data_IF_658277613272
#
_entry.id   IF_658277613272
#
_cell.length_a   1.000
_cell.length_b   1.000
_cell.length_c   1.000
_cell.angle_alpha   90.00
_cell.angle_beta   90.00
_cell.angle_gamma   90.00
#
_symmetry.space_group_name_H-M   'P 1'
#
loop_
_entity.id
_entity.type
_entity.pdbx_description
1 polymer ?
#
# COMPACT_ATOMS: atom_id res chain seq x y z
N UNK A 1 13.19 13.74 13.84
CA UNK A 1 13.20 12.72 13.45
C UNK A 1 11.94 11.24 13.52
N UNK A 2 11.60 11.43 15.09
CA UNK A 2 10.85 10.33 15.62
C UNK A 2 9.55 11.52 15.52
N UNK A 3 8.37 11.35 15.23
CA UNK A 3 7.13 12.21 15.50
C UNK A 3 6.53 11.22 16.74
N UNK A 4 6.88 11.84 17.60
CA UNK A 4 6.47 11.36 19.00
C UNK A 4 4.48 11.33 18.95
N UNK A 5 3.66 12.17 18.66
CA UNK A 5 2.55 11.90 18.88
C UNK A 5 1.96 11.01 18.04
N UNK A 6 2.55 10.20 16.90
CA UNK A 6 2.21 9.18 15.94
C UNK A 6 2.73 8.18 17.10
N UNK A 7 3.94 7.88 17.33
CA UNK A 7 4.76 6.72 18.02
C UNK A 7 3.45 6.40 19.52
N UNK A 8 2.89 7.64 20.31
CA UNK A 8 1.98 7.41 21.16
C UNK A 8 0.38 7.68 20.44
N UNK A 9 0.14 7.56 19.46
CA UNK A 9 -1.31 7.19 19.77
C UNK A 9 -1.00 5.74 18.65
N UNK A 10 0.07 5.46 18.16
CA UNK A 10 -0.20 3.67 17.70
C UNK A 10 0.07 2.99 19.20
N UNK A 11 1.27 3.30 19.83
CA UNK A 11 1.20 2.61 21.11
C UNK A 11 -0.02 2.21 21.81
N UNK A 12 -1.00 3.53 21.99
CA UNK A 12 -2.20 3.25 22.41
C UNK A 12 -3.08 2.31 22.06
N UNK A 13 -2.95 2.04 20.22
CA UNK A 13 -3.47 0.99 20.26
C UNK A 13 -3.19 -0.46 20.00
N UNK A 14 -2.17 -1.00 21.19
CA UNK A 14 -1.96 -2.21 21.41
C UNK A 14 -2.80 -2.89 21.98
N UNK A 15 -3.37 -3.87 21.57
CA UNK A 15 -4.27 -4.88 22.30
C UNK A 15 -3.47 -6.03 23.08
N UNK A 16 -2.12 -6.46 22.25
CA UNK A 16 -1.52 -7.40 23.19
C UNK A 16 -0.26 -7.51 22.58
N UNK A 17 0.89 -8.27 22.64
CA UNK A 17 2.36 -8.43 22.48
C UNK A 17 2.78 -8.26 20.50
N UNK A 18 1.39 -8.84 20.29
CA UNK A 18 1.42 -8.46 18.63
C UNK A 18 0.36 -8.32 18.14
N UNK A 19 -0.99 -7.99 18.39
CA UNK A 19 -2.06 -7.18 17.92
C UNK A 19 -1.93 -5.17 18.21
N UNK A 20 -2.56 -4.93 17.17
CA UNK A 20 -2.86 -3.46 17.32
C UNK A 20 -4.37 -3.36 16.71
N UNK A 21 -5.34 -2.69 17.30
CA UNK A 21 -6.46 -1.74 16.68
C UNK A 21 -6.10 -0.92 15.48
N UNK A 22 -6.57 -0.92 14.77
CA UNK A 22 -6.44 0.44 13.64
C UNK A 22 -6.69 2.01 14.39
N UNK A 23 -5.63 2.55 14.20
CA UNK A 23 -6.17 4.05 14.47
C UNK A 23 -7.53 4.98 14.33
N UNK A 24 -7.43 5.91 14.66
CA UNK A 24 -8.97 6.75 13.85
C UNK A 24 -7.63 8.15 12.99
N UNK A 25 -6.95 8.15 13.71
CA UNK A 25 -6.15 9.19 12.54
C UNK A 25 -4.69 8.68 11.68
N UNK A 26 -4.08 8.24 12.44
CA UNK A 26 -3.14 7.74 12.74
C UNK A 26 -2.72 6.20 11.79
N UNK A 27 -3.56 6.17 10.32
CA UNK A 27 -3.94 4.86 9.71
C UNK A 27 -3.38 4.88 8.63
N UNK A 28 -2.83 3.74 7.63
CA UNK A 28 -2.52 3.71 6.51
C UNK A 28 -3.63 4.32 5.36
N UNK A 29 -4.54 3.96 5.61
CA UNK A 29 -5.56 4.65 4.72
C UNK A 29 -6.05 5.88 4.17
N UNK A 30 -5.49 6.88 5.23
CA UNK A 30 -5.36 8.28 4.75
C UNK A 30 -4.08 8.66 4.01
N UNK A 31 -2.81 8.15 4.04
CA UNK A 31 -1.70 8.44 3.49
C UNK A 31 -2.37 8.70 1.99
N UNK A 32 -3.18 8.11 0.62
CA UNK A 32 -3.24 8.22 -0.32
C UNK A 32 -4.28 9.40 -0.57
N UNK A 33 -4.87 9.92 0.52
CA UNK A 33 -5.81 10.90 0.57
C UNK A 33 -4.74 12.11 0.93
N UNK A 34 -3.39 11.98 1.47
CA UNK A 34 -2.79 12.92 1.99
C UNK A 34 -2.08 13.36 0.86
N UNK A 35 -1.63 12.31 -0.13
CA UNK A 35 -1.25 12.70 -1.77
C UNK A 35 -2.19 13.47 -2.30
N UNK A 36 -3.49 13.00 -2.56
CA UNK A 36 -4.64 13.67 -3.32
C UNK A 36 -4.96 15.12 -2.60
N UNK A 37 -4.60 15.68 -1.33
CA UNK A 37 -4.68 17.00 -0.46
C UNK A 37 -3.51 17.62 -1.30
N UNK A 38 -2.29 16.88 -0.87
CA UNK A 38 -1.12 18.11 -1.86
C UNK A 38 -1.33 18.56 -3.05
N UNK A 39 -2.27 17.71 -3.77
CA UNK A 39 -2.31 18.59 -4.88
C UNK A 39 -3.15 19.54 -5.05
N UNK A 40 -4.33 19.54 -4.15
CA UNK A 40 -5.50 20.49 -3.88
C UNK A 40 -7.05 19.77 -4.13
N UNK A 41 -6.99 18.52 -4.38
CA UNK A 41 -8.13 17.41 -4.87
C UNK A 41 -8.40 17.19 -3.29
N UNK A 42 -9.82 17.52 -3.26
CA UNK A 42 -10.59 17.69 -1.54
C UNK A 42 -10.45 16.29 -1.44
N UNK A 43 -10.82 15.97 -0.23
CA UNK A 43 -10.51 14.54 0.54
C UNK A 43 -11.68 14.80 2.02
N UNK A 44 -12.16 13.71 2.08
CA UNK A 44 -12.96 13.96 3.69
C UNK A 44 -11.91 13.77 4.34
N UNK A 45 -11.05 13.30 4.85
CA UNK A 45 -9.72 12.90 5.61
C UNK A 45 -8.26 12.96 4.97
N UNK A 46 -7.25 13.20 5.70
CA UNK A 46 -6.38 12.99 5.40
C UNK A 46 -4.99 12.30 7.14
N UNK A 47 -4.02 11.83 6.45
CA UNK A 47 -3.15 12.18 7.95
C UNK A 47 -2.86 13.21 8.44
N UNK A 48 -2.44 12.51 9.77
CA UNK A 48 -2.50 14.65 10.86
C UNK A 48 -1.12 15.30 10.26
N UNK A 49 -1.07 16.51 10.35
CA UNK A 49 -0.80 16.97 9.65
C UNK A 49 1.02 17.08 10.69
N UNK A 50 1.42 16.96 11.13
CA UNK A 50 2.63 16.07 11.98
C UNK A 50 3.24 15.29 11.18
N UNK A 51 2.65 14.01 11.08
CA UNK A 51 2.62 12.78 10.06
C UNK A 51 3.85 13.67 8.97
N UNK A 52 3.83 15.06 8.36
CA UNK A 52 4.79 15.74 7.12
C UNK A 52 5.81 16.93 8.05
N UNK A 53 6.95 16.50 7.54
CA UNK A 53 7.89 17.41 7.60
C UNK A 53 7.71 19.23 7.44
N UNK A 54 6.81 19.37 6.75
CA UNK A 54 6.63 20.70 6.19
C UNK A 54 5.06 20.75 5.67
N UNK A 55 4.49 21.56 6.63
CA UNK A 55 2.96 22.46 5.91
C UNK A 55 3.12 23.11 4.77
N UNK A 56 4.06 22.21 3.52
CA UNK A 56 4.16 22.68 2.01
C UNK A 56 3.37 21.94 1.07
N UNK A 57 3.30 22.27 0.07
CA UNK A 57 3.11 21.28 -0.95
C UNK A 57 3.82 21.07 -1.52
N UNK A 58 4.01 19.63 -2.49
CA UNK A 58 5.23 19.39 -3.23
C UNK A 58 4.90 19.01 -4.59
N UNK A 59 5.85 19.53 -5.20
CA UNK A 59 5.51 19.33 -7.04
C UNK A 59 5.71 17.85 -7.33
N UNK A 60 6.70 17.11 -6.82
CA UNK A 60 6.69 15.77 -6.68
C UNK A 60 6.46 14.56 -5.68
N UNK A 61 5.71 13.65 -5.88
CA UNK A 61 6.04 12.59 -4.56
C UNK A 61 6.50 11.38 -5.13
N UNK A 62 7.44 10.80 -4.64
CA UNK A 62 7.62 9.22 -4.57
C UNK A 62 7.20 8.95 -3.44
N UNK A 63 6.27 7.72 -4.13
CA UNK A 63 5.78 6.59 -3.03
C UNK A 63 6.65 5.37 -3.12
N UNK A 64 7.19 5.15 -2.18
CA UNK A 64 7.81 3.68 -1.66
C UNK A 64 7.57 3.19 -0.92
N UNK A 65 7.03 1.52 -1.44
CA UNK A 65 6.58 0.60 -0.45
C UNK A 65 7.21 -0.48 -0.18
N UNK A 66 8.13 -0.49 1.02
CA UNK A 66 8.53 -1.49 1.43
C UNK A 66 8.11 -2.60 1.99
N UNK A 67 7.76 -3.84 1.24
CA UNK A 67 7.38 -5.17 2.17
C UNK A 67 7.97 -5.75 3.08
N UNK A 68 7.87 -6.08 4.31
CA UNK A 68 8.09 -6.66 5.12
C UNK A 68 9.11 -6.29 6.37
N UNK A 69 8.85 -4.90 5.94
CA UNK A 69 9.69 -3.92 6.95
C UNK A 69 8.67 -2.76 8.08
N UNK A 70 8.85 -3.96 9.37
CA UNK A 70 7.56 -3.09 9.94
C UNK A 70 8.52 -2.35 10.47
N UNK A 71 8.13 -1.58 11.74
CA UNK A 71 8.08 -0.18 12.38
C UNK A 71 9.68 -0.95 13.21
N UNK A 72 9.21 -1.92 13.86
CA UNK A 72 10.34 -2.63 15.23
C UNK A 72 11.42 -2.91 14.57
N UNK A 73 11.36 -3.41 13.44
CA UNK A 73 12.52 -4.22 12.42
C UNK A 73 13.07 -2.82 12.43
N UNK A 74 12.55 -1.90 12.05
CA UNK A 74 13.18 -0.50 11.18
C UNK A 74 13.98 -0.15 12.20
N UNK A 75 13.40 0.62 13.57
CA UNK A 75 13.49 1.08 14.79
C UNK A 75 15.05 -0.03 15.35
N UNK A 76 15.45 -1.34 15.39
CA UNK A 76 16.39 -2.11 15.68
C UNK A 76 17.57 -2.43 14.45
N UNK A 77 16.89 -1.92 13.15
CA UNK A 77 18.07 -1.58 12.31
C UNK A 77 18.67 -0.37 12.60
N UNK A 78 18.16 0.71 12.48
CA UNK A 78 18.56 2.18 12.60
C UNK A 78 19.83 1.98 13.53
N UNK A 79 19.71 1.39 14.79
CA UNK A 79 20.44 1.26 16.14
C UNK A 79 21.89 0.44 15.64
N UNK A 80 21.88 -0.18 14.24
CA UNK A 80 23.15 -0.86 14.33
C UNK A 80 23.84 0.22 12.74
N UNK A 81 23.39 1.35 12.48
CA UNK A 81 23.77 1.78 11.02
C UNK A 81 24.50 2.93 11.52
N UNK A 82 25.58 2.81 10.82
CA UNK A 82 26.57 4.12 10.93
C UNK A 82 26.32 5.51 11.13
N UNK A 83 27.20 6.04 11.53
CA UNK A 83 26.93 7.24 12.57
C UNK A 83 26.50 8.30 11.36
N UNK A 84 27.17 8.48 10.75
CA UNK A 84 27.03 9.39 9.39
C UNK A 84 25.41 9.08 8.80
N UNK A 85 25.16 7.55 8.68
CA UNK A 85 23.24 7.23 8.03
C UNK A 85 22.57 8.07 9.27
N UNK A 86 23.11 7.53 10.38
CA UNK A 86 21.70 8.24 11.58
C UNK A 86 22.25 9.51 11.39
N UNK A 87 23.12 10.83 11.26
CA UNK A 87 23.20 11.80 11.04
C UNK A 87 22.46 12.25 10.09
N UNK A 88 22.50 11.88 9.24
CA UNK A 88 21.73 12.39 7.92
C UNK A 88 20.42 11.77 7.64
N UNK A 89 19.46 11.10 8.49
CA UNK A 89 18.52 10.69 8.68
C UNK A 89 17.49 11.28 9.35
N UNK A 90 18.32 11.88 10.83
CA UNK A 90 17.80 12.52 11.75
C UNK A 90 17.74 13.76 11.17
N UNK A 91 18.72 14.63 10.26
CA UNK A 91 18.43 15.75 9.44
C UNK A 91 17.10 15.79 8.44
N UNK A 92 16.82 14.66 7.73
CA UNK A 92 16.49 14.80 6.25
C UNK A 92 15.05 13.75 6.79
N UNK A 93 15.31 12.85 8.08
CA UNK A 93 13.79 11.81 7.49
C UNK A 93 12.69 12.58 8.64
N UNK A 94 11.62 12.08 8.28
CA UNK A 94 10.57 12.61 9.17
C UNK A 94 9.78 10.78 9.63
N UNK A 95 9.81 10.41 10.80
CA UNK A 95 9.67 8.98 10.73
C UNK A 95 7.99 8.86 11.66
N UNK A 96 6.92 8.56 11.35
CA UNK A 96 5.34 9.11 12.04
C UNK A 96 4.99 7.74 11.98
N UNK A 97 4.89 7.20 12.45
CA UNK A 97 4.59 5.52 12.87
C UNK A 97 2.51 5.69 12.54
N UNK A 98 2.37 4.82 12.11
CA UNK A 98 1.03 4.75 11.52
C UNK A 98 0.61 2.97 11.41
N UNK A 99 -0.86 2.84 12.35
CA UNK A 99 -1.30 1.34 11.87
C UNK A 99 -1.87 1.33 10.28
N UNK A 100 -1.74 -0.14 10.04
CA UNK A 100 -2.03 -0.35 8.57
C UNK A 100 -3.80 -0.37 8.67
N UNK A 101 -3.73 -0.67 6.69
CA UNK A 101 -5.37 -0.78 6.78
C UNK A 101 -5.88 -2.57 7.68
N UNK A 102 -6.94 -3.23 7.61
CA UNK A 102 -6.68 -4.59 7.93
C UNK A 102 -7.62 -5.08 7.04
N UNK A 103 -7.48 -6.80 6.57
CA UNK A 103 -6.50 -7.28 7.38
C UNK A 103 -5.01 -6.86 6.72
N UNK A 104 -4.12 -6.66 7.27
CA UNK A 104 -2.68 -5.88 7.47
C UNK A 104 -1.60 -6.91 6.26
N UNK A 105 -2.36 -7.77 5.35
CA UNK A 105 -2.05 -8.75 4.35
C UNK A 105 -1.46 -8.07 2.92
N UNK A 106 0.03 -7.73 2.12
CA UNK A 106 0.21 -7.84 1.29
C UNK A 106 -0.66 -7.70 0.17
N UNK A 107 -1.84 -8.96 0.25
CA UNK A 107 -2.82 -8.37 -0.92
C UNK A 107 -4.14 -7.88 -0.67
N UNK A 108 -4.54 -7.26 0.46
CA UNK A 108 -5.07 -6.07 0.85
C UNK A 108 -4.46 -4.80 0.83
N UNK A 109 -3.23 -4.66 0.83
CA UNK A 109 -2.68 -3.80 1.34
C UNK A 109 -2.26 -3.03 -0.26
N UNK A 110 -1.29 -3.79 -1.02
CA UNK A 110 -0.95 -3.28 -2.51
C UNK A 110 -2.31 -3.12 -3.39
N UNK A 111 -3.22 -3.73 -3.31
CA UNK A 111 -5.05 -2.96 -4.14
C UNK A 111 -5.13 -1.86 -3.76
N UNK A 112 -5.04 -1.60 -2.56
CA UNK A 112 -5.23 -0.72 -1.83
C UNK A 112 -4.61 0.56 -2.08
N UNK A 113 -3.15 0.42 -2.09
CA UNK A 113 -2.12 1.51 -2.94
C UNK A 113 -2.32 1.55 -4.46
N UNK A 114 -3.09 0.50 -4.81
CA UNK A 114 -3.24 0.82 -6.40
C UNK A 114 -4.37 1.59 -6.82
N UNK A 115 -5.71 1.26 -6.07
CA UNK A 115 -6.95 1.65 -6.09
C UNK A 115 -7.50 2.75 -5.32
N UNK A 116 -6.90 2.66 -3.81
CA UNK A 116 -7.81 3.81 -3.17
C UNK A 116 -8.75 3.08 -2.30
N UNK A 117 -8.46 1.74 -2.86
CA UNK A 117 -9.90 1.24 -2.00
C UNK A 117 -9.81 0.36 -0.87
N UNK A 118 -10.61 0.56 0.06
CA UNK A 118 -9.86 -0.40 1.49
C UNK A 118 -10.62 -2.17 0.76
N UNK A 119 -10.10 -2.89 2.02
CA UNK A 119 -10.59 -3.91 1.58
C UNK A 119 -12.15 -5.13 1.48
N UNK A 120 -12.86 -3.87 2.24
CA UNK A 120 -14.26 -4.09 1.91
C UNK A 120 -14.90 -3.30 0.85
N UNK A 121 -14.47 -2.79 -0.17
CA UNK A 121 -14.40 -2.24 -0.86
C UNK A 121 -14.25 -2.74 -2.32
N UNK A 122 -13.05 -3.39 -2.25
CA UNK A 122 -12.15 -4.40 -3.09
C UNK A 122 -12.47 -5.71 -3.22
N UNK A 123 -12.55 -5.97 -2.16
CA UNK A 123 -12.96 -7.64 -1.82
C UNK A 123 -11.20 -8.30 -1.62
N UNK A 124 -10.45 -7.80 -1.34
CA UNK A 124 -9.24 -8.32 -1.58
C UNK A 124 -8.58 -8.75 -0.08
N UNK A 125 -9.20 -9.82 0.73
CA UNK A 125 -8.42 -9.56 2.32
C UNK A 125 -7.09 -10.23 2.21
N UNK A 126 -7.08 -11.54 1.34
CA UNK A 126 -5.89 -12.13 2.13
C UNK A 126 -5.31 -12.97 0.83
N UNK A 127 -4.32 -13.70 0.75
CA UNK A 127 -3.61 -14.40 -0.27
C UNK A 127 -4.47 -15.34 -0.86
N UNK A 128 -5.15 -16.00 -0.60
CA UNK A 128 -6.05 -17.44 -0.48
C UNK A 128 -7.48 -16.62 -0.19
N UNK A 129 -8.57 -16.35 -0.76
CA UNK A 129 -9.70 -16.25 -0.69
C UNK A 129 -10.45 -16.98 -1.51
N UNK A 130 -12.08 -17.49 -0.97
CA UNK A 130 -13.33 -18.06 -1.60
C UNK A 130 -13.39 -16.82 -2.86
N UNK A 131 -13.55 -17.19 -3.79
CA UNK A 131 -14.11 -16.28 -4.49
C UNK A 131 -15.66 -16.68 -5.35
N UNK A 132 -16.76 -16.65 -4.69
CA UNK A 132 -17.86 -17.15 -4.89
C UNK A 132 -18.66 -17.67 -6.75
N UNK A 133 -18.35 -16.03 -7.16
CA UNK A 133 -18.60 -16.40 -8.79
C UNK A 133 -17.99 -17.47 -9.86
N UNK A 134 -16.96 -17.78 -9.08
CA UNK A 134 -16.14 -19.34 -9.26
C UNK A 134 -16.01 -20.48 -8.88
N UNK A 135 -16.83 -20.10 -7.62
CA UNK A 135 -17.20 -21.60 -6.34
C UNK A 135 -15.54 -21.79 -6.43
N UNK A 136 -14.49 -21.22 -5.96
CA UNK A 136 -13.31 -21.66 -6.05
C UNK A 136 -12.58 -20.79 -4.64
N UNK A 137 -11.33 -21.96 -4.05
CA UNK A 137 -10.49 -21.11 -3.70
C UNK A 137 -9.45 -20.32 -4.12
N UNK A 138 -9.48 -18.73 -4.30
CA UNK A 138 -8.56 -18.17 -5.41
C UNK A 138 -7.47 -17.65 -4.53
N UNK A 139 -6.29 -17.62 -5.66
CA UNK A 139 -5.20 -16.56 -5.53
C UNK A 139 -5.51 -15.09 -6.05
N UNK A 140 -5.43 -14.00 -5.66
CA UNK A 140 -5.40 -12.55 -6.60
C UNK A 140 -4.21 -12.47 -7.07
N UNK A 141 -3.82 -12.45 -6.60
CA UNK A 141 -1.71 -12.45 -6.83
C UNK A 141 -1.25 -13.03 -7.76
N UNK A 142 -1.84 -14.40 -7.85
CA UNK A 142 -1.09 -15.29 -8.25
C UNK A 142 -2.10 -15.92 -10.09
N UNK A 143 -3.12 -15.67 -9.93
CA UNK A 143 -4.15 -15.52 -10.99
C UNK A 143 -4.66 -17.29 -10.95
N UNK A 144 -4.14 -17.95 -9.67
CA UNK A 144 -4.40 -19.05 -9.20
C UNK A 144 -5.30 -20.02 -8.69
N UNK A 145 -6.16 -20.60 -8.38
CA UNK A 145 -6.76 -21.13 -7.57
C UNK A 145 -6.52 -22.53 -6.97
N UNK A 146 -6.82 -23.42 -5.88
CA UNK A 146 -6.37 -24.58 -5.09
C UNK A 146 -7.74 -25.68 -5.57
N UNK A 147 -7.17 -26.26 -6.37
CA UNK A 147 -8.03 -28.21 -6.63
C UNK A 147 -8.65 -28.36 -5.09
N UNK A 148 -9.14 -29.40 -5.07
CA UNK A 148 -9.96 -30.58 -4.17
C UNK A 148 -8.55 -31.00 -3.60
N UNK A 149 -7.35 -30.99 -4.16
CA UNK A 149 -6.29 -31.96 -3.54
C UNK A 149 -4.92 -30.91 -2.97
N UNK A 150 -5.76 -29.91 -3.02
CA UNK A 150 -4.89 -28.71 -2.68
C UNK A 150 -3.34 -28.47 -3.59
N UNK A 151 -3.57 -28.48 -4.45
CA UNK A 151 -2.74 -28.23 -5.65
C UNK A 151 -3.19 -26.85 -6.49
N UNK A 152 -2.41 -26.21 -6.79
CA UNK A 152 -2.28 -24.92 -7.03
C UNK A 152 -2.28 -24.77 -8.42
N UNK A 153 -3.41 -24.16 -9.16
CA UNK A 153 -3.54 -24.28 -10.70
C UNK A 153 -3.88 -22.95 -11.60
N UNK A 154 -3.62 -22.60 -12.12
CA UNK A 154 -3.50 -21.21 -13.22
C UNK A 154 -5.21 -21.63 -12.98
N UNK A 155 -5.75 -19.99 -13.10
CA UNK A 155 -6.97 -19.73 -13.33
C UNK A 155 -7.46 -20.11 -14.84
N UNK A 156 -7.88 -20.86 -15.90
CA UNK A 156 -8.23 -20.77 -17.00
C UNK A 156 -9.46 -20.30 -17.65
N UNK A 157 -10.26 -19.76 -16.72
CA UNK A 157 -11.47 -19.30 -16.67
C UNK A 157 -11.53 -17.25 -16.27
N UNK A 158 -12.15 -16.52 -17.27
CA UNK A 158 -12.05 -15.23 -17.32
C UNK A 158 -12.57 -14.71 -16.43
N UNK A 159 -12.00 -14.50 -14.81
CA UNK A 159 -12.82 -13.69 -13.69
C UNK A 159 -12.96 -12.40 -14.31
N UNK A 160 -13.71 -11.41 -14.25
CA UNK A 160 -13.82 -10.19 -14.41
C UNK A 160 -13.80 -9.45 -13.43
N UNK A 161 -12.51 -8.93 -12.64
CA UNK A 161 -12.17 -8.29 -11.94
C UNK A 161 -11.93 -6.76 -12.46
N UNK A 162 -12.30 -6.15 -13.72
CA UNK A 162 -13.30 -5.33 -14.03
C UNK A 162 -13.77 -4.22 -13.24
N UNK A 163 -14.98 -4.87 -12.21
CA UNK A 163 -15.57 -4.00 -11.80
C UNK A 163 -15.41 -3.39 -10.25
N UNK A 164 -14.34 -4.38 -10.00
CA UNK A 164 -13.36 -4.05 -8.98
C UNK A 164 -12.45 -2.79 -8.68
N UNK A 165 -11.17 -3.04 -10.24
CA UNK A 165 -10.64 -2.39 -10.33
C UNK A 165 -10.76 -1.20 -11.03
N UNK A 166 -11.95 -1.20 -12.00
CA UNK A 166 -12.38 -0.09 -12.85
C UNK A 166 -12.73 1.04 -11.72
N UNK A 167 -12.92 0.54 -10.63
CA UNK A 167 -13.49 1.86 -9.27
C UNK A 167 -12.29 2.76 -8.58
N UNK A 168 -11.22 2.14 -9.13
CA UNK A 168 -9.62 3.22 -8.69
C UNK A 168 -10.16 4.78 -8.54
N UNK A 169 -10.48 4.84 -7.59
CA UNK A 169 -10.38 6.30 -7.21
C UNK A 169 -9.41 7.59 -7.34
N UNK A 170 -7.87 6.90 -6.87
CA UNK A 170 -7.04 7.24 -6.90
C UNK A 170 -6.27 7.81 -8.10
N UNK A 171 -6.01 7.02 -8.74
CA UNK A 171 -5.30 7.25 -10.12
C UNK A 171 -6.34 8.31 -11.14
N UNK A 172 -7.48 7.64 -11.15
CA UNK A 172 -8.54 8.11 -11.94
C UNK A 172 -8.18 9.89 -11.49
N UNK A 173 -9.06 10.47 -10.10
CA UNK A 173 -8.69 11.32 -9.18
C UNK A 173 -7.17 12.56 -9.76
N UNK A 174 -6.09 11.54 -9.49
CA UNK A 174 -5.32 12.59 -9.97
C UNK A 174 -4.57 12.64 -11.44
N UNK A 175 -5.08 12.03 -12.31
CA UNK A 175 -4.84 12.21 -13.91
C UNK A 175 -6.08 13.25 -14.19
N UNK A 176 -7.26 13.09 -14.06
CA UNK A 176 -8.46 14.46 -14.15
C UNK A 176 -8.32 15.69 -13.69
N UNK A 177 -6.82 15.77 -12.38
CA UNK A 177 -6.14 16.92 -12.06
C UNK A 177 -4.89 17.14 -12.63
N UNK A 178 -4.85 17.05 -13.65
CA UNK A 178 -3.24 16.84 -14.59
C UNK A 178 -2.01 16.41 -13.76
N UNK A 179 -2.01 15.12 -12.80
CA UNK A 179 -0.87 14.93 -12.16
C UNK A 179 -0.80 13.97 -13.08
N UNK A 180 0.37 13.63 -13.24
CA UNK A 180 0.67 12.18 -13.98
C UNK A 180 1.52 11.46 -13.25
N UNK A 181 0.77 10.04 -13.04
CA UNK A 181 1.40 9.09 -12.51
C UNK A 181 1.60 7.85 -12.97
N UNK A 182 3.17 7.76 -12.56
CA UNK A 182 4.10 6.86 -12.72
C UNK A 182 3.77 5.62 -11.55
N UNK A 183 3.79 4.22 -12.36
CA UNK A 183 4.04 3.10 -11.62
C UNK A 183 4.72 2.14 -12.04
N UNK A 184 6.09 1.81 -10.98
CA UNK A 184 7.03 0.72 -11.01
C UNK A 184 6.55 0.01 -10.78
N UNK A 185 6.54 -1.74 -11.77
CA UNK A 185 5.91 -2.69 -10.96
C UNK A 185 7.20 -3.95 -11.53
N UNK A 186 7.32 -5.65 -10.48
CA UNK A 186 7.92 -6.28 -10.99
C UNK A 186 7.27 -7.22 -12.22
N UNK A 187 7.35 -7.01 -13.31
CA UNK A 187 6.80 -7.81 -14.44
C UNK A 187 6.61 -9.07 -14.04
N UNK A 188 7.51 -9.62 -12.91
CA UNK A 188 6.65 -11.17 -12.92
C UNK A 188 4.91 -11.38 -11.88
N UNK A 189 4.31 -9.84 -11.80
CA UNK A 189 3.59 -10.16 -11.10
C UNK A 189 2.40 -9.58 -12.16
N UNK A 190 2.28 -10.97 -12.89
CA UNK A 190 1.28 -10.49 -14.67
C UNK A 190 0.36 -10.52 -14.21
N UNK A 191 -0.94 -10.36 -12.73
CA UNK A 191 -1.83 -10.43 -12.12
C UNK A 191 -2.60 -9.17 -12.83
N UNK A 192 -4.32 -9.24 -12.38
CA UNK A 192 -4.70 -7.73 -12.27
C UNK A 192 -4.22 -6.94 -11.66
N UNK A 193 -3.54 -6.89 -10.83
CA UNK A 193 -3.09 -6.06 -10.75
C UNK A 193 -1.99 -5.44 -11.58
N UNK A 194 -1.93 -5.63 -11.87
CA UNK A 194 -1.03 -5.09 -13.41
C UNK A 194 -1.79 -4.15 -14.12
N UNK A 195 -2.66 -4.66 -14.68
CA UNK A 195 -3.67 -4.50 -15.79
C UNK A 195 -4.49 -3.02 -15.05
N UNK A 196 -4.71 -3.19 -13.91
CA UNK A 196 -4.82 -1.88 -12.99
C UNK A 196 -4.28 -0.74 -13.24
N UNK A 197 -3.01 -0.61 -12.97
CA UNK A 197 -1.84 -0.10 -12.66
C UNK A 197 -1.39 0.25 -14.07
N UNK A 198 -1.86 -0.63 -15.24
CA UNK A 198 -1.91 0.03 -17.01
C UNK A 198 -2.60 1.02 -17.38
N UNK A 199 -3.70 0.70 -16.67
CA UNK A 199 -5.21 1.55 -17.07
C UNK A 199 -4.85 2.72 -17.05
N UNK A 200 -4.70 3.04 -15.83
CA UNK A 200 -3.80 4.49 -15.10
C UNK A 200 -2.96 5.07 -14.82
N UNK A 201 -1.96 4.20 -14.80
CA UNK A 201 -0.31 4.99 -14.41
C UNK A 201 0.43 4.77 -15.85
N UNK A 202 1.16 5.39 -15.80
CA UNK A 202 2.41 5.33 -17.04
C UNK A 202 3.08 3.70 -16.25
N UNK A 203 2.76 3.01 -16.79
CA UNK A 203 3.52 1.74 -16.51
C UNK A 203 5.31 1.31 -16.60
N UNK A 204 6.60 1.39 -15.67
CA UNK A 204 7.74 1.21 -15.73
C UNK A 204 7.98 -0.27 -15.53
N UNK A 205 8.24 -1.24 -16.30
CA UNK A 205 8.62 -2.85 -15.94
C UNK A 205 10.12 -2.32 -15.06
N UNK A 206 9.95 -2.84 -14.17
CA UNK A 206 11.36 -2.68 -13.38
C UNK A 206 12.62 -4.11 -13.92
N UNK A 207 13.42 -4.11 -13.75
CA UNK A 207 14.31 -5.72 -14.30
C UNK A 207 14.65 -5.94 -12.81
N UNK A 208 13.88 -6.90 -12.49
CA UNK A 208 14.81 -7.90 -11.41
C UNK A 208 16.73 -7.50 -11.04
N UNK A 209 17.13 -7.23 -10.25
CA UNK A 209 18.34 -6.93 -9.22
C UNK A 209 18.88 -8.56 -9.98
N UNK A 210 18.75 -9.61 -10.00
CA UNK A 210 18.85 -10.67 -9.66
C UNK A 210 19.53 -11.33 -11.40
N UNK A 211 19.86 -10.52 -11.93
CA UNK A 211 19.79 -10.57 -13.28
C UNK A 211 21.41 -9.97 -13.95
N UNK A 212 22.37 -9.59 -12.91
CA UNK A 212 23.67 -9.69 -13.37
C UNK A 212 24.48 -10.50 -13.47
#
# INVERSE_FOLDING_TARGET
MFNRKSEEAVKDCKLSEQFYKPHTDYNLKYLLNSILNNYGITVDKSLPKDCFKRNKKYKHIVLIVLDGLGIELFKKNLKLMPKDIKDFLDKNLLISEVTSIFPPATTSVIPFFMTGLLPEESGFYDWWQYEYHVDEIFCPFRNTYKNINNEELPVDKEIDFGDVFFKSKIHKNLIENNVKVFSYVDPSYTTPINVISSTFANVVETRRFTEQ
#
